data_IF_580474028710
#
_entry.id   IF_580474028710
#
_cell.length_a   1.000
_cell.length_b   1.000
_cell.length_c   1.000
_cell.angle_alpha   90.00
_cell.angle_beta   90.00
_cell.angle_gamma   90.00
#
_symmetry.space_group_name_H-M   'P 1'
#
loop_
_entity.id
_entity.type
_entity.pdbx_description
1 polymer ?
#
# COMPACT_ATOMS: atom_id res chain seq x y z
N UNK A 1 -26.91 -32.54 10.25
CA UNK A 1 -25.17 -31.58 9.19
C UNK A 1 -25.88 -32.44 7.79
N UNK A 2 -26.82 -32.83 7.24
CA UNK A 2 -27.23 -32.88 5.99
C UNK A 2 -28.82 -32.35 5.68
N UNK A 3 -28.97 -30.95 5.92
CA UNK A 3 -30.21 -30.29 5.22
C UNK A 3 -29.47 -28.82 5.35
N UNK A 4 -28.21 -28.21 5.37
CA UNK A 4 -28.19 -27.12 4.57
C UNK A 4 -27.25 -27.38 3.68
N UNK A 5 -26.64 -28.74 3.37
CA UNK A 5 -25.89 -28.66 1.50
C UNK A 5 -26.93 -29.00 0.71
N UNK A 6 -28.33 -29.78 0.95
CA UNK A 6 -29.38 -29.83 0.17
C UNK A 6 -30.17 -28.49 -0.16
N UNK A 7 -30.11 -27.86 0.86
CA UNK A 7 -30.71 -26.41 0.30
C UNK A 7 -29.83 -25.64 -0.24
N UNK A 8 -28.32 -26.12 -0.01
CA UNK A 8 -27.41 -25.02 -0.85
C UNK A 8 -27.28 -25.32 -2.32
N UNK A 9 -27.30 -26.74 -2.25
CA UNK A 9 -27.15 -27.56 -3.77
C UNK A 9 -28.25 -26.96 -4.66
N UNK A 10 -29.68 -26.46 -4.51
CA UNK A 10 -30.86 -26.32 -5.06
C UNK A 10 -30.57 -24.71 -5.30
N UNK A 11 -29.76 -23.98 -4.59
CA UNK A 11 -30.10 -22.70 -5.10
C UNK A 11 -28.72 -22.68 -5.78
N UNK A 12 -27.81 -22.82 -5.95
CA UNK A 12 -26.91 -23.09 -7.25
C UNK A 12 -27.77 -23.28 -8.43
N UNK A 13 -28.16 -24.77 -8.57
CA UNK A 13 -29.05 -24.81 -9.47
C UNK A 13 -30.10 -23.96 -10.45
N UNK A 14 -30.77 -23.49 -9.40
CA UNK A 14 -31.64 -22.45 -9.19
C UNK A 14 -31.39 -20.73 -10.09
N UNK A 15 -29.71 -20.50 -9.76
CA UNK A 15 -29.28 -19.59 -9.96
C UNK A 15 -28.51 -20.24 -11.91
N UNK A 16 -28.23 -21.12 -11.90
CA UNK A 16 -28.01 -21.73 -13.40
C UNK A 16 -28.67 -21.28 -14.15
N UNK A 17 -29.85 -21.97 -13.96
CA UNK A 17 -31.10 -22.16 -14.77
C UNK A 17 -31.39 -20.93 -15.21
N UNK A 18 -31.76 -20.10 -13.90
CA UNK A 18 -31.88 -18.17 -14.18
C UNK A 18 -30.60 -17.69 -15.38
N UNK A 19 -29.71 -17.94 -14.80
CA UNK A 19 -28.91 -17.40 -16.36
C UNK A 19 -28.63 -17.67 -17.70
N UNK A 20 -29.27 -19.27 -17.37
CA UNK A 20 -29.12 -19.75 -19.15
C UNK A 20 -30.92 -18.95 -19.84
N UNK A 21 -31.82 -19.43 -18.29
CA UNK A 21 -33.22 -18.51 -19.28
C UNK A 21 -32.57 -17.21 -19.60
N UNK A 22 -31.58 -16.32 -19.01
CA UNK A 22 -31.15 -14.86 -19.50
C UNK A 22 -30.00 -15.01 -20.89
N UNK A 23 -30.01 -15.75 -21.45
CA UNK A 23 -28.74 -15.92 -22.70
C UNK A 23 -27.29 -15.71 -21.97
N UNK A 24 -27.10 -16.10 -20.83
CA UNK A 24 -25.55 -16.17 -20.01
C UNK A 24 -24.82 -17.36 -20.94
N UNK A 25 -25.49 -18.46 -20.94
CA UNK A 25 -24.98 -19.38 -21.80
C UNK A 25 -24.42 -19.53 -23.26
N UNK A 26 -24.70 -18.18 -24.44
CA UNK A 26 -24.64 -17.94 -24.90
C UNK A 26 -23.99 -16.84 -25.20
N UNK A 27 -24.04 -15.58 -24.63
CA UNK A 27 -23.18 -14.36 -24.71
C UNK A 27 -21.77 -14.78 -24.60
N UNK A 28 -21.44 -14.10 -25.54
CA UNK A 28 -19.48 -14.32 -25.36
C UNK A 28 -18.77 -13.24 -24.44
N UNK A 29 -18.16 -13.79 -24.02
CA UNK A 29 -17.05 -13.41 -22.69
C UNK A 29 -15.71 -14.01 -22.71
N UNK A 30 -14.75 -13.35 -22.09
CA UNK A 30 -13.75 -14.16 -22.13
C UNK A 30 -13.69 -15.47 -21.61
N UNK A 31 -12.66 -15.79 -22.13
CA UNK A 31 -12.79 -17.44 -21.58
C UNK A 31 -13.85 -18.55 -22.20
N UNK A 32 -15.27 -17.88 -23.49
CA UNK A 32 -15.91 -18.73 -23.62
C UNK A 32 -17.19 -17.64 -23.64
N UNK A 33 -18.02 -18.38 -22.83
CA UNK A 33 -19.52 -17.80 -22.24
C UNK A 33 -19.26 -16.51 -21.50
N UNK A 34 -20.66 -16.10 -20.86
CA UNK A 34 -20.75 -15.62 -19.82
C UNK A 34 -20.94 -16.35 -18.26
N UNK A 35 -21.86 -17.94 -18.92
CA UNK A 35 -21.79 -18.56 -18.05
C UNK A 35 -20.65 -19.14 -17.67
N UNK A 36 -19.75 -19.37 -18.45
CA UNK A 36 -18.16 -20.19 -18.24
C UNK A 36 -17.87 -19.41 -17.31
N UNK A 37 -17.41 -17.93 -17.29
CA UNK A 37 -16.80 -16.89 -16.48
C UNK A 37 -17.70 -17.14 -15.18
N UNK A 38 -18.98 -17.04 -15.29
CA UNK A 38 -19.38 -17.25 -13.87
C UNK A 38 -19.09 -18.56 -12.82
N UNK A 39 -18.76 -19.69 -14.10
CA UNK A 39 -18.96 -20.85 -13.27
C UNK A 39 -17.19 -20.99 -12.35
N UNK A 40 -16.27 -20.09 -13.71
CA UNK A 40 -15.17 -20.33 -12.89
C UNK A 40 -14.83 -19.38 -11.60
N UNK A 41 -15.58 -18.65 -11.73
CA UNK A 41 -15.51 -17.45 -10.71
C UNK A 41 -16.33 -17.90 -9.59
N UNK A 42 -16.77 -18.37 -9.11
CA UNK A 42 -17.81 -18.99 -8.25
C UNK A 42 -17.14 -20.48 -7.80
N UNK A 43 -15.69 -21.05 -8.63
CA UNK A 43 -15.55 -22.15 -8.74
C UNK A 43 -14.01 -21.93 -7.53
N UNK A 44 -13.42 -20.97 -8.38
CA UNK A 44 -12.57 -20.08 -7.40
C UNK A 44 -12.70 -19.66 -6.01
N UNK A 45 -14.10 -18.97 -5.97
CA UNK A 45 -14.54 -18.39 -4.35
C UNK A 45 -14.48 -19.62 -3.75
N UNK A 46 -15.11 -20.98 -4.02
CA UNK A 46 -15.27 -22.39 -3.51
C UNK A 46 -13.96 -22.79 -3.51
N UNK A 47 -12.90 -22.59 -3.97
CA UNK A 47 -11.32 -22.99 -4.02
C UNK A 47 -10.92 -22.37 -2.25
N UNK A 48 -11.22 -20.61 -2.15
CA UNK A 48 -10.75 -20.21 -1.37
C UNK A 48 -11.36 -20.51 -0.08
N UNK A 49 -12.56 -21.51 0.07
CA UNK A 49 -13.39 -21.84 0.93
C UNK A 49 -14.46 -20.53 1.07
N UNK A 50 -14.90 -19.84 0.76
CA UNK A 50 -15.66 -18.50 0.40
C UNK A 50 -17.28 -19.12 1.28
N UNK A 51 -18.31 -18.37 1.83
CA UNK A 51 -18.83 -18.37 2.37
C UNK A 51 -20.14 -19.12 1.24
N UNK A 52 -20.85 -20.03 0.81
CA UNK A 52 -22.40 -19.79 0.25
C UNK A 52 -22.40 -18.99 -0.54
N UNK A 53 -22.97 -17.81 0.37
CA UNK A 53 -23.98 -16.56 -0.17
C UNK A 53 -22.99 -15.50 -1.31
N UNK A 54 -21.51 -16.01 -0.68
CA UNK A 54 -20.19 -15.21 -1.75
C UNK A 54 -20.25 -15.82 -2.84
N UNK A 55 -19.91 -16.98 -2.46
CA UNK A 55 -20.45 -17.95 -4.14
C UNK A 55 -21.42 -17.95 -4.71
N UNK A 56 -22.70 -17.90 -3.94
CA UNK A 56 -23.92 -17.58 -4.78
C UNK A 56 -24.25 -16.39 -5.64
N UNK A 57 -23.52 -14.98 -4.73
CA UNK A 57 -23.03 -13.94 -5.39
C UNK A 57 -22.22 -13.78 -6.64
N UNK A 58 -20.72 -14.61 -6.43
CA UNK A 58 -19.91 -14.76 -7.46
C UNK A 58 -20.55 -15.29 -9.02
N UNK A 59 -21.46 -16.02 -8.56
CA UNK A 59 -21.78 -16.99 -10.11
C UNK A 59 -22.57 -16.03 -10.50
N UNK A 60 -23.36 -14.72 -10.02
CA UNK A 60 -24.23 -13.96 -10.10
C UNK A 60 -24.25 -12.57 -10.28
N UNK A 61 -23.06 -12.25 -10.50
CA UNK A 61 -22.38 -10.83 -10.00
C UNK A 61 -22.51 -10.16 -11.12
N UNK A 62 -22.97 -10.25 -12.37
CA UNK A 62 -23.14 -9.72 -13.34
C UNK A 62 -24.68 -9.75 -13.88
N UNK A 63 -25.32 -10.15 -13.32
CA UNK A 63 -26.61 -9.94 -13.63
C UNK A 63 -26.89 -8.04 -13.64
N UNK A 64 -27.06 -7.61 -13.20
CA UNK A 64 -27.22 -6.15 -13.32
C UNK A 64 -26.17 -5.06 -13.73
N UNK A 65 -24.91 -5.94 -14.73
CA UNK A 65 -23.99 -5.28 -15.11
C UNK A 65 -23.30 -4.82 -14.21
N UNK A 66 -21.84 -4.44 -14.70
CA UNK A 66 -20.93 -3.68 -13.24
C UNK A 66 -20.09 -2.44 -14.32
N UNK A 67 -19.44 -1.96 -13.63
CA UNK A 67 -18.84 -0.93 -13.74
C UNK A 67 -17.45 -1.45 -15.03
N UNK A 68 -17.82 -1.61 -16.14
CA UNK A 68 -16.80 -2.47 -16.82
C UNK A 68 -17.29 -3.38 -17.60
N UNK A 69 -18.53 -3.58 -17.20
CA UNK A 69 -19.84 -4.61 -18.07
C UNK A 69 -20.91 -3.89 -17.82
N UNK A 70 -21.16 -3.27 -19.38
CA UNK A 70 -22.69 -2.56 -19.31
C UNK A 70 -23.93 -3.62 -19.25
N UNK A 71 -23.79 -4.52 -19.62
CA UNK A 71 -24.64 -5.62 -20.44
C UNK A 71 -25.41 -6.31 -18.95
N UNK A 72 -26.30 -5.65 -18.72
CA UNK A 72 -27.72 -6.33 -18.26
C UNK A 72 -28.37 -7.01 -18.70
N UNK A 73 -28.49 -8.70 -17.93
CA UNK A 73 -29.36 -9.72 -17.67
C UNK A 73 -30.63 -9.68 -17.05
N UNK A 74 -31.24 -8.78 -15.93
CA UNK A 74 -32.03 -8.66 -15.46
C UNK A 74 -32.18 -6.88 -14.88
N UNK A 75 -33.24 -6.31 -15.48
CA UNK A 75 -33.09 -4.77 -15.06
C UNK A 75 -33.35 -5.03 -13.55
N UNK A 76 -33.23 -3.54 -12.90
CA UNK A 76 -33.40 -3.95 -11.13
C UNK A 76 -34.82 -3.63 -10.54
N UNK A 77 -35.87 -3.28 -11.30
CA UNK A 77 -37.12 -3.44 -11.18
C UNK A 77 -37.34 -5.10 -10.74
N UNK A 78 -36.65 -5.53 -11.31
CA UNK A 78 -36.98 -7.05 -11.46
C UNK A 78 -36.17 -8.12 -10.01
N UNK A 79 -35.23 -7.48 -9.63
CA UNK A 79 -34.27 -7.33 -8.51
C UNK A 79 -35.02 -8.97 -7.52
N UNK A 80 -36.30 -8.87 -7.26
CA UNK A 80 -37.12 -9.96 -6.05
C UNK A 80 -36.77 -11.45 -6.99
N UNK A 81 -37.21 -11.98 -8.35
CA UNK A 81 -36.43 -12.79 -9.30
C UNK A 81 -35.44 -13.70 -8.45
N UNK A 82 -34.38 -12.64 -8.98
CA UNK A 82 -32.88 -13.20 -8.44
C UNK A 82 -32.89 -13.76 -6.33
N UNK A 83 -33.43 -12.60 -5.81
CA UNK A 83 -33.74 -13.18 -4.28
C UNK A 83 -34.34 -14.08 -4.51
N UNK A 84 -35.40 -14.50 -5.47
CA UNK A 84 -36.45 -15.88 -5.03
C UNK A 84 -35.01 -17.13 -5.40
N UNK A 85 -33.86 -16.78 -6.42
CA UNK A 85 -33.06 -18.12 -6.59
C UNK A 85 -32.37 -17.92 -5.87
N UNK A 86 -31.69 -17.19 -5.48
CA UNK A 86 -29.94 -17.42 -4.30
C UNK A 86 -30.42 -16.12 -2.75
N UNK A 87 -31.77 -16.20 -2.56
CA UNK A 87 -31.44 -15.90 -1.11
C UNK A 87 -31.21 -14.41 -1.09
N UNK A 88 -32.03 -13.69 -0.25
CA UNK A 88 -32.09 -11.97 0.02
C UNK A 88 -30.77 -11.32 0.34
N UNK A 89 -29.59 -12.47 1.05
CA UNK A 89 -28.51 -11.90 1.32
C UNK A 89 -27.31 -12.01 0.26
N UNK A 90 -27.41 -12.68 -0.60
CA UNK A 90 -26.73 -12.99 -2.04
C UNK A 90 -26.96 -11.77 -2.87
N UNK A 91 -28.27 -11.89 -2.96
CA UNK A 91 -28.61 -11.16 -4.46
C UNK A 91 -28.66 -9.51 -3.48
N UNK A 92 -28.37 -8.89 -2.73
CA UNK A 92 -28.16 -7.69 -1.97
C UNK A 92 -26.58 -7.80 -2.25
N UNK A 93 -25.20 -8.53 -2.50
CA UNK A 93 -24.09 -8.53 -2.61
C UNK A 93 -24.07 -8.24 -4.17
N UNK A 94 -24.28 -9.34 -5.17
CA UNK A 94 -25.00 -8.97 -6.14
C UNK A 94 -25.35 -7.34 -6.80
N UNK A 95 -26.14 -6.94 -6.20
CA UNK A 95 -26.39 -5.39 -6.09
C UNK A 95 -25.54 -4.52 -6.06
N UNK A 96 -24.67 -4.72 -4.30
CA UNK A 96 -23.97 -4.31 -3.93
C UNK A 96 -22.15 -4.17 -4.69
N UNK A 97 -22.16 -5.26 -5.19
CA UNK A 97 -21.15 -5.39 -6.32
C UNK A 97 -21.05 -4.40 -7.65
N UNK A 98 -22.23 -4.99 -8.31
CA UNK A 98 -22.78 -4.37 -9.68
C UNK A 98 -23.06 -2.84 -9.15
N UNK A 99 -23.73 -2.11 -8.51
CA UNK A 99 -23.75 -0.44 -8.12
C UNK A 99 -22.50 -0.34 -7.97
N UNK A 100 -21.38 -0.28 -7.39
CA UNK A 100 -20.20 -0.23 -7.53
C UNK A 100 -19.59 0.58 -8.53
N UNK A 101 -19.26 1.99 -8.00
CA UNK A 101 -18.44 3.00 -8.80
C UNK A 101 -17.06 2.86 -8.67
N UNK A 102 -16.35 2.06 -9.28
CA UNK A 102 -14.92 1.26 -8.87
C UNK A 102 -13.98 2.63 -8.60
N UNK A 103 -14.01 3.63 -9.88
CA UNK A 103 -13.26 4.69 -10.02
C UNK A 103 -13.48 5.71 -8.79
N UNK A 104 -14.44 5.82 -8.43
CA UNK A 104 -14.71 6.59 -6.83
C UNK A 104 -14.00 5.45 -5.63
N UNK A 105 -14.42 4.51 -5.24
CA UNK A 105 -14.63 3.38 -4.58
C UNK A 105 -13.38 2.36 -4.29
N UNK A 106 -12.69 2.45 -4.93
CA UNK A 106 -11.82 1.61 -5.21
C UNK A 106 -10.42 1.79 -4.19
N UNK A 107 -10.73 3.58 -4.27
CA UNK A 107 -8.62 4.24 -3.48
C UNK A 107 -9.31 3.61 -2.19
N UNK A 108 -10.86 3.76 -1.59
CA UNK A 108 -10.97 4.09 -0.19
C UNK A 108 -11.38 3.03 0.87
N UNK A 109 -11.54 1.95 -0.61
CA UNK A 109 -12.15 0.84 0.34
C UNK A 109 -11.26 -0.21 1.41
N UNK A 110 -10.25 -0.11 0.88
CA UNK A 110 -9.09 -0.75 2.32
C UNK A 110 -9.23 0.00 3.67
N UNK A 111 -9.69 1.07 3.42
CA UNK A 111 -9.61 2.10 4.91
C UNK A 111 -10.93 1.68 5.87
N UNK A 112 -10.58 2.41 7.01
CA UNK A 112 -11.78 2.04 7.63
C UNK A 112 -12.94 2.86 7.30
N UNK A 113 -13.14 3.79 7.15
CA UNK A 113 -14.13 4.95 6.97
C UNK A 113 -14.16 5.27 5.03
N UNK A 114 -13.38 3.91 4.45
CA UNK A 114 -13.72 4.07 2.99
C UNK A 114 -15.21 4.43 2.29
N UNK A 115 -14.94 5.16 1.62
CA UNK A 115 -16.44 5.53 1.30
C UNK A 115 -16.71 4.82 -0.39
N UNK A 116 -17.90 4.57 -0.56
CA UNK A 116 -18.64 3.78 -1.60
C UNK A 116 -19.49 4.76 -2.09
N UNK A 117 -19.53 4.67 -3.43
CA UNK A 117 -20.63 5.69 -4.27
C UNK A 117 -21.35 4.17 -4.84
N UNK A 118 -22.62 4.26 -5.09
CA UNK A 118 -23.71 3.43 -5.51
C UNK A 118 -23.99 4.15 -7.10
N UNK A 119 -23.82 3.29 -8.12
CA UNK A 119 -23.31 4.16 -9.45
C UNK A 119 -24.95 4.50 -10.11
N UNK A 120 -25.99 3.81 -8.93
CA UNK A 120 -27.37 3.60 -9.65
C UNK A 120 -28.42 4.73 -8.72
N UNK A 121 -27.84 5.04 -7.69
CA UNK A 121 -28.48 5.86 -7.22
C UNK A 121 -27.69 7.15 -6.59
N UNK A 122 -26.26 7.07 -7.02
CA UNK A 122 -25.44 8.42 -6.72
C UNK A 122 -25.22 8.36 -4.97
N UNK A 123 -25.83 7.67 -3.95
CA UNK A 123 -25.74 7.13 -2.74
C UNK A 123 -24.47 7.18 -2.04
N UNK A 124 -23.62 7.58 -1.08
CA UNK A 124 -22.43 7.73 -0.65
C UNK A 124 -22.33 7.10 0.44
N UNK A 125 -21.31 5.75 0.94
CA UNK A 125 -21.59 5.56 2.04
C UNK A 125 -20.47 5.04 2.54
N UNK A 126 -20.20 4.77 4.42
CA UNK A 126 -19.01 3.64 4.44
C UNK A 126 -19.85 2.56 4.67
N UNK A 127 -19.21 1.08 3.80
CA UNK A 127 -19.86 -0.24 4.12
C UNK A 127 -19.16 -1.02 5.37
N UNK A 128 -19.46 -2.10 5.98
CA UNK A 128 -18.87 -2.70 6.83
C UNK A 128 -18.11 -3.19 6.24
N UNK A 129 -17.35 -3.82 7.32
CA UNK A 129 -16.09 -4.17 6.91
C UNK A 129 -16.29 -5.89 6.50
N UNK A 130 -17.52 -6.62 7.05
CA UNK A 130 -17.58 -7.50 6.24
C UNK A 130 -18.25 -7.84 4.94
N UNK A 131 -19.27 -6.40 4.30
CA UNK A 131 -19.33 -6.01 3.10
C UNK A 131 -18.17 -6.10 2.14
N UNK A 132 -17.22 -5.13 2.82
CA UNK A 132 -16.08 -4.40 2.07
C UNK A 132 -15.07 -5.92 1.64
N UNK A 133 -15.03 -6.73 2.74
CA UNK A 133 -14.35 -7.70 3.00
C UNK A 133 -15.08 -9.09 1.44
N UNK A 134 -16.47 -9.11 1.23
CA UNK A 134 -16.88 -9.95 0.35
C UNK A 134 -16.93 -9.58 -0.76
N UNK A 135 -17.42 -7.98 -1.16
CA UNK A 135 -16.85 -7.02 -2.13
C UNK A 135 -14.96 -7.38 -3.10
N UNK A 136 -14.13 -7.04 -1.77
CA UNK A 136 -12.85 -7.31 -2.10
C UNK A 136 -12.34 -8.73 -2.92
N UNK A 137 -13.25 -10.02 -2.40
CA UNK A 137 -13.01 -11.16 -2.54
C UNK A 137 -13.67 -11.10 -3.77
N UNK A 138 -14.60 -11.07 -4.07
CA UNK A 138 -15.32 -11.56 -5.31
C UNK A 138 -14.92 -10.51 -6.31
N UNK A 139 -14.45 -9.21 -6.06
CA UNK A 139 -13.34 -8.70 -7.10
C UNK A 139 -12.16 -9.58 -7.43
N UNK A 140 -11.51 -9.75 -6.54
CA UNK A 140 -10.43 -10.28 -6.87
C UNK A 140 -10.34 -12.13 -7.44
N UNK A 141 -11.73 -12.97 -7.45
CA UNK A 141 -12.06 -13.45 -7.74
C UNK A 141 -12.32 -13.07 -9.60
N UNK A 142 -13.22 -12.12 -10.06
CA UNK A 142 -13.71 -11.88 -11.13
C UNK A 142 -12.42 -11.39 -11.95
N UNK A 143 -11.47 -10.55 -11.54
CA UNK A 143 -10.16 -9.96 -12.11
C UNK A 143 -9.36 -10.97 -12.22
N UNK A 144 -8.82 -12.05 -11.46
CA UNK A 144 -8.28 -13.15 -11.74
C UNK A 144 -8.49 -13.66 -12.92
N UNK A 145 -9.92 -14.14 -13.10
CA UNK A 145 -10.59 -15.03 -13.85
C UNK A 145 -10.55 -14.21 -15.25
N UNK A 146 -10.62 -12.93 -15.52
CA UNK A 146 -10.43 -12.40 -16.72
C UNK A 146 -8.71 -12.29 -17.19
N UNK A 147 -7.53 -12.01 -15.77
CA UNK A 147 -6.48 -12.06 -16.01
C UNK A 147 -5.69 -13.43 -16.32
N UNK A 148 -6.64 -15.15 -16.13
CA UNK A 148 -5.93 -15.98 -16.51
C UNK A 148 -6.36 -15.92 -18.44
N UNK A 149 -7.57 -15.88 -18.46
CA UNK A 149 -8.43 -16.19 -19.58
C UNK A 149 -8.23 -15.03 -20.70
N UNK A 150 -7.78 -13.79 -20.80
CA UNK A 150 -7.08 -13.04 -20.93
C UNK A 150 -5.71 -12.33 -21.09
N UNK A 151 -4.37 -12.69 -21.95
CA UNK A 151 -3.22 -12.29 -21.88
C UNK A 151 -3.40 -10.66 -21.66
N UNK A 152 -3.84 -10.21 -22.84
CA UNK A 152 -3.48 -8.77 -22.83
C UNK A 152 -4.07 -7.89 -21.72
N UNK A 153 -5.36 -8.37 -20.71
CA UNK A 153 -6.31 -8.03 -19.61
C UNK A 153 -5.07 -8.14 -18.51
N UNK A 154 -3.78 -9.52 -18.48
CA UNK A 154 -3.54 -9.71 -17.82
C UNK A 154 -2.27 -8.79 -17.71
N UNK A 155 -1.62 -8.55 -18.96
CA UNK A 155 -0.60 -7.68 -19.55
C UNK A 155 -0.95 -6.00 -18.96
N UNK A 156 -1.72 -5.92 -19.32
CA UNK A 156 -2.58 -3.80 -19.42
C UNK A 156 -2.48 -4.36 -17.79
N UNK A 157 -3.30 -5.07 -17.37
CA UNK A 157 -4.18 -4.85 -15.75
C UNK A 157 -3.28 -5.60 -14.34
N UNK A 158 -2.67 -6.70 -14.45
CA UNK A 158 -2.24 -7.31 -13.67
C UNK A 158 -1.17 -6.75 -12.51
N UNK A 159 -0.20 -5.62 -12.71
CA UNK A 159 0.33 -4.40 -12.18
C UNK A 159 -0.64 -3.70 -11.07
N UNK A 160 -1.51 -3.22 -11.50
CA UNK A 160 -2.32 -2.17 -11.38
C UNK A 160 -3.11 -2.90 -10.15
N UNK A 161 -3.59 -4.04 -10.42
CA UNK A 161 -4.44 -5.20 -10.09
C UNK A 161 -3.90 -5.83 -8.40
N UNK A 162 -1.93 -6.28 -8.91
CA UNK A 162 -1.71 -6.53 -7.38
C UNK A 162 -1.33 -5.38 -6.67
N UNK A 163 -1.52 -4.21 -6.99
CA UNK A 163 -1.07 -3.61 -5.99
C UNK A 163 -2.21 -3.07 -5.50
N UNK A 164 -3.64 -2.84 -5.73
CA UNK A 164 -4.93 -2.62 -5.54
C UNK A 164 -5.30 -3.49 -3.97
N UNK A 165 -4.93 -5.19 -4.60
CA UNK A 165 -5.21 -6.18 -4.06
C UNK A 165 -4.05 -6.28 -2.64
N UNK A 166 -2.72 -5.68 -2.93
CA UNK A 166 -1.55 -5.78 -1.45
C UNK A 166 -2.23 -4.58 -0.43
N UNK A 167 -3.14 -3.44 -1.60
CA UNK A 167 -3.66 -2.24 -0.65
C UNK A 167 -4.99 -3.05 0.39
N UNK A 168 -5.86 -3.71 -0.25
CA UNK A 168 -6.89 -4.25 -0.20
C UNK A 168 -5.98 -6.02 0.91
N UNK A 169 -5.18 -5.82 1.50
CA UNK A 169 -4.31 -6.97 2.13
C UNK A 169 -5.08 -7.39 3.61
N UNK A 170 -5.93 -6.37 4.02
CA UNK A 170 -6.90 -6.21 5.19
C UNK A 170 -8.00 -7.18 5.11
N UNK A 171 -8.58 -7.06 3.70
CA UNK A 171 -9.87 -7.28 3.31
C UNK A 171 -10.05 -8.78 2.52
N UNK A 172 -8.79 -9.07 1.74
CA UNK A 172 -8.87 -10.74 1.72
C UNK A 172 -8.31 -11.42 2.14
N UNK A 173 -9.05 -12.65 2.34
CA UNK A 173 -8.45 -14.54 2.98
C UNK A 173 -6.99 -14.46 2.10
N UNK A 174 -6.37 -15.27 2.74
CA UNK A 174 -4.78 -15.89 2.61
C UNK A 174 -4.48 -16.42 1.15
N UNK A 175 -5.72 -17.04 0.82
CA UNK A 175 -5.73 -18.07 -0.26
C UNK A 175 -6.37 -17.24 -1.06
N UNK A 176 -7.12 -15.93 -1.39
CA UNK A 176 -7.69 -14.83 -2.38
C UNK A 176 -6.15 -14.15 -2.82
N UNK A 177 -5.65 -13.71 -1.63
CA UNK A 177 -4.18 -12.92 -1.72
C UNK A 177 -3.04 -13.65 -2.33
N UNK A 178 -2.66 -15.36 -1.99
CA UNK A 178 -1.81 -16.20 -2.69
C UNK A 178 -2.29 -16.31 -3.44
N UNK A 179 -3.65 -16.69 -4.44
CA UNK A 179 -3.76 -16.65 -5.53
C UNK A 179 -3.63 -15.38 -6.57
N UNK A 180 -3.71 -13.95 -6.04
CA UNK A 180 -3.65 -12.89 -6.42
C UNK A 180 -2.19 -12.87 -6.89
N UNK A 181 -1.31 -13.05 -6.01
CA UNK A 181 0.15 -12.76 -6.26
C UNK A 181 0.61 -14.40 -7.12
N UNK A 182 -0.10 -15.41 -7.08
CA UNK A 182 0.29 -16.64 -8.17
C UNK A 182 0.35 -15.97 -9.15
N UNK A 183 -0.82 -15.86 -10.17
CA UNK A 183 -1.24 -15.33 -11.71
C UNK A 183 -0.87 -14.04 -12.01
N UNK A 184 -0.57 -12.98 -10.87
CA UNK A 184 -0.37 -11.49 -11.25
C UNK A 184 1.27 -11.16 -10.95
N UNK A 185 2.04 -11.90 -10.09
CA UNK A 185 3.51 -11.72 -10.21
C UNK A 185 3.91 -11.66 -11.59
N UNK A 186 4.91 -11.06 -12.04
CA UNK A 186 5.62 -11.61 -13.37
C UNK A 186 6.40 -12.34 -13.07
N UNK A 187 7.40 -12.86 -13.82
CA UNK A 187 8.07 -14.28 -14.12
C UNK A 187 8.61 -14.39 -15.42
N UNK A 188 10.10 -14.84 -14.97
CA UNK A 188 10.72 -15.23 -16.68
C UNK A 188 10.80 -13.71 -16.72
N UNK A 189 10.48 -14.05 -18.24
CA UNK A 189 11.32 -13.12 -19.30
C UNK A 189 10.28 -11.46 -19.48
N UNK A 190 9.08 -11.52 -18.77
CA UNK A 190 7.93 -10.72 -18.28
C UNK A 190 9.03 -9.65 -17.30
N UNK A 191 9.20 -10.55 -15.98
CA UNK A 191 10.19 -9.81 -15.65
C UNK A 191 11.59 -9.13 -16.18
N UNK A 192 11.77 -9.97 -16.68
CA UNK A 192 13.24 -9.19 -16.92
C UNK A 192 13.45 -8.16 -17.94
N UNK A 193 12.02 -7.94 -18.48
CA UNK A 193 11.78 -7.22 -19.76
C UNK A 193 11.23 -6.04 -18.30
N UNK A 194 10.82 -5.74 -17.36
CA UNK A 194 10.40 -5.15 -16.47
C UNK A 194 11.44 -4.43 -15.92
N UNK A 195 12.53 -5.32 -15.28
CA UNK A 195 14.11 -4.67 -14.45
C UNK A 195 14.54 -4.67 -15.77
N UNK A 196 14.45 -4.41 -16.61
CA UNK A 196 15.48 -3.72 -17.91
C UNK A 196 15.20 -2.36 -18.54
N UNK A 197 13.88 -2.59 -18.24
CA UNK A 197 13.07 -1.17 -18.61
C UNK A 197 13.54 0.19 -17.23
N UNK A 198 13.78 -0.78 -16.16
CA UNK A 198 13.87 0.35 -14.77
C UNK A 198 15.48 0.85 -14.73
N UNK A 199 15.82 2.36 -15.18
CA UNK A 199 17.13 3.31 -14.70
C UNK A 199 17.28 3.57 -12.98
N UNK A 200 18.25 3.89 -12.28
CA UNK A 200 18.43 4.69 -11.77
C UNK A 200 17.73 6.17 -11.50
N UNK A 201 16.98 6.46 -10.47
CA UNK A 201 16.39 7.58 -10.69
C UNK A 201 15.09 7.53 -11.30
N UNK A 202 14.84 6.51 -11.76
CA UNK A 202 13.19 6.17 -12.06
C UNK A 202 12.58 6.60 -11.20
N UNK A 203 11.20 7.41 -10.76
CA UNK A 203 9.98 7.61 -9.64
C UNK A 203 8.73 6.08 -9.76
N UNK A 204 8.93 5.15 -9.45
CA UNK A 204 7.58 4.31 -9.80
C UNK A 204 6.52 4.63 -8.21
N UNK A 205 5.60 4.18 -8.61
CA UNK A 205 4.35 4.32 -7.19
C UNK A 205 4.51 2.32 -6.70
N UNK A 206 4.49 2.47 -5.82
CA UNK A 206 4.27 1.14 -5.18
C UNK A 206 3.82 1.41 -3.91
N UNK A 207 3.33 -0.16 -3.69
CA UNK A 207 2.43 -0.31 -2.06
C UNK A 207 3.67 -1.21 -0.89
N UNK A 208 3.73 -0.50 -0.07
CA UNK A 208 4.09 -1.70 1.05
C UNK A 208 3.47 -2.47 1.10
N UNK A 209 4.40 -3.80 0.57
CA UNK A 209 3.84 -5.09 1.07
C UNK A 209 4.01 -6.13 2.13
N UNK A 210 5.39 -5.56 3.24
CA UNK A 210 5.55 -6.03 4.11
C UNK A 210 6.56 -5.14 4.70
N UNK A 211 6.67 -5.12 6.21
CA UNK A 211 7.84 -4.45 6.82
C UNK A 211 8.71 -6.20 7.37
N UNK A 212 9.38 -6.27 7.25
CA UNK A 212 10.10 -7.46 7.92
C UNK A 212 10.99 -7.36 9.20
N UNK A 213 11.56 -6.23 9.13
CA UNK A 213 12.46 -5.91 10.58
C UNK A 213 12.49 -4.27 10.55
N UNK A 214 13.17 -4.33 11.54
CA UNK A 214 13.64 -2.42 11.49
C UNK A 214 14.85 -2.01 10.76
N UNK A 215 14.98 -2.92 9.70
CA UNK A 215 15.97 -2.67 8.55
C UNK A 215 15.31 -2.88 7.50
N UNK A 216 14.13 -3.45 7.04
CA UNK A 216 14.07 -3.79 5.07
C UNK A 216 12.65 -3.69 5.01
N UNK A 217 12.46 -3.17 4.33
CA UNK A 217 11.01 -2.91 3.96
C UNK A 217 10.76 -3.47 2.79
N UNK A 218 9.84 -3.73 1.97
CA UNK A 218 9.34 -4.47 0.89
C UNK A 218 8.33 -3.69 0.37
N UNK A 219 8.41 -3.62 -1.08
CA UNK A 219 7.33 -2.31 -1.76
C UNK A 219 6.97 -3.47 -3.08
N UNK A 220 5.90 -3.29 -2.96
CA UNK A 220 4.89 -4.01 -4.77
C UNK A 220 5.23 -2.88 -5.47
N UNK A 221 5.89 -3.31 -7.32
CA UNK A 221 6.15 -2.22 -8.23
C UNK A 221 5.18 -2.98 -8.76
N UNK A 222 4.05 -3.47 -8.79
CA UNK A 222 3.47 -4.07 -10.33
C UNK A 222 4.04 -5.20 -10.96
N UNK A 223 3.80 -6.22 -10.16
CA UNK A 223 4.21 -7.71 -10.40
C UNK A 223 5.82 -7.92 -10.00
N UNK A 224 6.92 -7.12 -9.65
CA UNK A 224 8.08 -7.01 -8.90
C UNK A 224 8.31 -6.65 -7.74
N UNK A 225 8.73 -7.06 -6.89
CA UNK A 225 9.31 -6.61 -5.73
C UNK A 225 10.54 -6.12 -5.26
N UNK A 226 10.57 -4.74 -4.63
CA UNK A 226 11.40 -3.88 -4.43
C UNK A 226 12.17 -3.77 -2.71
N UNK A 227 13.35 -3.24 -2.77
CA UNK A 227 13.43 -3.41 -1.14
C UNK A 227 13.94 -1.55 -0.79
N UNK A 228 13.59 -1.18 0.31
CA UNK A 228 13.90 0.03 0.73
C UNK A 228 14.39 -0.37 2.87
N UNK A 229 15.73 0.10 2.66
CA UNK A 229 16.10 -0.09 3.94
C UNK A 229 15.88 1.55 4.65
N UNK A 230 15.43 1.28 6.14
CA UNK A 230 15.06 2.67 6.58
C UNK A 230 15.46 3.47 6.43
N UNK A 231 16.97 3.53 6.18
CA UNK A 231 17.73 5.22 6.14
C UNK A 231 17.41 5.89 4.69
N UNK A 232 16.74 5.37 3.61
CA UNK A 232 15.84 5.57 2.74
C UNK A 232 14.74 5.82 3.00
N UNK A 233 13.81 5.62 4.47
CA UNK A 233 12.60 6.64 4.67
C UNK A 233 12.73 7.20 4.56
N UNK A 234 13.54 8.25 5.52
CA UNK A 234 13.19 9.97 5.85
C UNK A 234 14.51 10.16 5.82
N UNK A 235 14.89 11.69 5.76
CA UNK A 235 16.02 12.35 6.02
C UNK A 235 15.93 12.43 7.67
N UNK A 236 14.84 12.65 8.45
CA UNK A 236 14.61 12.56 9.62
C UNK A 236 15.32 11.24 10.69
N UNK A 237 15.92 11.09 12.02
CA UNK A 237 16.04 10.18 12.78
C UNK A 237 15.03 9.93 13.52
N UNK A 238 14.40 8.98 13.01
CA UNK A 238 13.12 8.08 13.94
C UNK A 238 13.65 7.16 14.32
N UNK A 239 13.06 6.55 15.51
CA UNK A 239 13.16 5.41 15.96
C UNK A 239 12.62 3.90 15.39
N UNK A 240 11.78 4.02 14.92
CA UNK A 240 10.69 2.91 14.54
C UNK A 240 10.05 3.51 13.05
N UNK A 241 10.38 2.58 11.93
CA UNK A 241 10.05 2.53 10.59
C UNK A 241 8.34 2.67 10.77
N UNK A 242 7.86 1.84 11.42
CA UNK A 242 6.08 1.74 11.53
C UNK A 242 5.30 3.31 11.89
N UNK A 243 6.10 4.47 12.05
CA UNK A 243 5.87 5.67 12.61
C UNK A 243 5.82 6.55 11.30
N UNK A 244 6.36 5.67 10.21
CA UNK A 244 6.56 6.78 8.80
C UNK A 244 5.76 6.09 7.92
N UNK A 245 6.06 4.86 8.19
CA UNK A 245 4.88 3.66 6.25
C UNK A 245 4.74 2.85 7.29
N UNK A 246 3.19 2.49 6.57
CA UNK A 246 2.59 1.13 6.70
C UNK A 246 2.45 0.41 5.28
N UNK A 247 2.10 -1.02 6.14
CA UNK A 247 1.78 -1.69 5.29
C UNK A 247 0.45 -1.27 4.55
N UNK A 248 0.44 -1.62 3.16
CA UNK A 248 -0.77 -1.36 2.33
C UNK A 248 -0.78 0.11 1.69
N UNK A 249 0.31 0.88 1.80
CA UNK A 249 0.14 2.56 2.14
C UNK A 249 1.02 2.43 0.72
N UNK A 250 0.47 3.05 -0.31
CA UNK A 250 0.62 3.43 -1.25
C UNK A 250 1.79 4.64 -1.56
N UNK A 251 2.87 5.05 -2.28
CA UNK A 251 3.90 5.89 -2.60
C UNK A 251 4.67 5.53 -3.72
N UNK A 252 4.97 7.11 -4.10
CA UNK A 252 6.56 7.37 -5.05
C UNK A 252 7.61 6.96 -4.41
N UNK A 253 8.48 6.12 -5.00
CA UNK A 253 9.77 5.85 -4.84
C UNK A 253 10.91 5.98 -5.84
N UNK A 254 11.68 6.58 -5.32
CA UNK A 254 13.32 7.06 -6.27
C UNK A 254 14.15 5.04 -6.72
N UNK A 255 14.39 5.30 -7.39
CA UNK A 255 14.95 3.78 -7.61
C UNK A 255 16.32 4.39 -7.37
N UNK A 256 16.80 3.34 -6.85
CA UNK A 256 18.49 3.79 -5.83
C UNK A 256 19.27 2.93 -6.86
N UNK A 257 18.73 1.70 -7.53
CA UNK A 257 19.27 0.74 -8.22
C UNK A 257 19.09 -0.47 -8.59
N UNK A 258 18.95 -0.95 -9.63
CA UNK A 258 18.57 -2.50 -10.41
C UNK A 258 20.05 -3.47 -10.10
N UNK A 259 19.81 -4.57 -9.20
CA UNK A 259 20.69 -5.69 -9.22
C UNK A 259 19.91 -6.50 -10.29
N UNK A 260 20.01 -6.29 -11.54
CA UNK A 260 20.12 -7.36 -12.43
C UNK A 260 20.07 -9.17 -12.33
N UNK A 261 21.18 -9.32 -12.01
CA UNK A 261 21.84 -10.65 -11.46
C UNK A 261 20.93 -11.75 -10.45
N UNK A 262 21.06 -10.74 -9.40
CA UNK A 262 19.93 -10.93 -7.89
C UNK A 262 18.07 -10.73 -8.74
N UNK A 263 17.98 -10.04 -9.23
CA UNK A 263 16.59 -9.54 -9.47
C UNK A 263 16.41 -8.49 -8.51
N UNK A 264 16.87 -7.42 -7.77
CA UNK A 264 16.43 -6.85 -6.67
C UNK A 264 16.73 -5.22 -7.44
N UNK A 265 15.52 -4.68 -6.38
CA UNK A 265 15.29 -2.94 -7.39
C UNK A 265 15.71 -2.60 -5.49
N UNK A 266 16.56 -1.38 -5.26
CA UNK A 266 16.67 -0.48 -4.47
C UNK A 266 16.12 0.47 -4.48
N UNK A 267 15.48 0.98 -3.47
CA UNK A 267 14.03 1.64 -3.45
C UNK A 267 14.69 2.99 -2.12
N UNK A 268 13.83 4.51 -2.72
CA UNK A 268 13.81 5.01 -1.51
C UNK A 268 13.17 5.84 -1.59
N UNK A 269 12.39 6.51 -0.51
CA UNK A 269 11.40 7.63 -0.16
C UNK A 269 11.94 9.45 -0.17
N UNK A 270 13.26 9.24 0.27
CA UNK A 270 13.81 10.20 0.90
C UNK A 270 14.42 10.87 -0.50
N UNK A 271 14.84 10.37 -1.51
CA UNK A 271 15.28 10.74 -2.53
C UNK A 271 14.62 11.49 -3.34
N UNK A 272 13.37 11.34 -2.89
CA UNK A 272 12.16 12.10 -3.84
C UNK A 272 12.52 14.00 -3.26
N UNK A 273 12.92 13.74 -1.81
CA UNK A 273 13.30 15.33 -1.57
C UNK A 273 14.27 15.84 -0.84
N UNK A 274 14.27 16.81 -1.10
CA UNK A 274 15.31 17.85 -1.34
C UNK A 274 16.66 17.50 -0.29
N UNK A 275 17.96 17.15 -0.63
CA UNK A 275 19.04 16.60 0.65
C UNK A 275 19.35 17.74 1.49
N UNK A 276 18.70 17.84 2.90
CA UNK A 276 18.83 18.93 4.13
C UNK A 276 20.31 19.15 3.64
N UNK A 277 21.27 18.40 3.63
CA UNK A 277 22.62 18.82 3.65
C UNK A 277 23.10 19.50 3.00
N UNK A 278 23.00 19.53 1.59
CA UNK A 278 23.34 20.49 0.29
C UNK A 278 22.67 22.02 0.58
N UNK A 279 21.22 21.81 1.16
CA UNK A 279 20.54 22.87 2.05
C UNK A 279 21.27 23.80 2.80
N UNK A 280 21.36 23.01 3.97
CA UNK A 280 22.66 23.38 5.07
C UNK A 280 23.71 23.88 4.55
N UNK A 281 24.90 24.01 3.89
CA UNK A 281 25.51 23.81 3.39
C UNK A 281 25.42 25.28 2.46
N UNK A 282 24.45 25.83 2.03
CA UNK A 282 24.05 27.13 1.28
C UNK A 282 24.05 27.77 2.57
N UNK A 283 24.02 27.72 3.59
CA UNK A 283 23.58 28.54 4.40
C UNK A 283 24.88 29.16 5.00
N UNK A 284 26.06 28.76 4.73
CA UNK A 284 27.05 29.65 4.60
C UNK A 284 28.10 28.89 6.63
N UNK A 285 28.98 30.18 6.41
CA UNK A 285 29.93 29.16 7.00
C UNK A 285 30.07 30.51 8.36
N UNK A 286 30.43 30.12 9.57
CA UNK A 286 30.26 31.21 10.87
C UNK A 286 29.20 31.40 11.42
N UNK A 287 28.36 32.25 12.21
CA UNK A 287 27.55 32.69 12.88
C UNK A 287 27.26 31.73 13.77
N UNK A 288 26.47 32.23 15.22
CA UNK A 288 26.30 31.04 16.28
C UNK A 288 24.63 30.36 16.21
N UNK A 289 24.20 29.05 15.99
CA UNK A 289 23.31 28.61 16.06
C UNK A 289 23.16 27.65 17.31
N UNK A 290 21.55 27.45 17.15
CA UNK A 290 21.40 26.32 18.34
C UNK A 290 21.17 24.99 17.57
N UNK A 291 21.58 24.41 18.27
CA UNK A 291 20.81 22.81 17.87
C UNK A 291 20.46 22.14 19.15
N UNK A 292 19.56 20.85 18.66
CA UNK A 292 19.42 19.48 20.15
C UNK A 292 20.03 18.35 19.76
N UNK A 293 20.25 18.23 21.17
CA UNK A 293 20.80 16.40 21.04
C UNK A 293 20.15 16.04 21.26
N UNK A 294 20.37 15.01 19.87
CA UNK A 294 19.53 13.46 19.50
C UNK A 294 20.04 12.44 20.33
N UNK A 295 21.19 12.09 20.33
CA UNK A 295 21.48 10.89 21.13
C UNK A 295 22.83 11.06 21.92
N UNK A 296 23.04 10.81 22.92
CA UNK A 296 24.73 10.17 23.42
C UNK A 296 25.25 9.02 23.70
N UNK A 297 26.05 8.78 23.09
CA UNK A 297 26.98 8.17 22.97
C UNK A 297 28.34 7.65 24.08
N UNK A 298 29.30 6.86 24.37
CA UNK A 298 30.23 6.65 25.31
C UNK A 298 31.01 7.36 24.82
N UNK A 299 31.22 7.60 23.45
CA UNK A 299 32.16 8.33 22.61
C UNK A 299 31.98 9.94 22.49
N UNK A 300 30.61 10.01 22.49
CA UNK A 300 30.68 11.66 22.10
C UNK A 300 28.87 11.86 22.38
N UNK A 301 28.44 12.89 21.54
CA UNK A 301 26.68 13.03 21.17
C UNK A 301 26.67 13.32 19.69
N UNK A 302 25.68 13.16 19.06
CA UNK A 302 24.85 13.01 18.09
C UNK A 302 23.96 15.11 18.53
N UNK A 303 24.10 16.01 17.33
CA UNK A 303 23.91 16.98 17.19
C UNK A 303 22.99 17.16 16.65
N UNK A 304 21.53 17.10 16.66
CA UNK A 304 21.08 18.70 14.93
C UNK A 304 20.77 19.63 15.19
N UNK A 305 21.76 19.42 13.96
CA UNK A 305 22.42 21.24 13.32
C UNK A 305 21.04 21.89 12.52
N UNK A 306 20.64 21.08 11.86
CA UNK A 306 19.11 21.48 10.92
C UNK A 306 18.42 20.29 10.79
N UNK A 307 17.45 20.45 10.21
CA UNK A 307 16.11 19.15 10.28
C UNK A 307 16.75 18.20 9.20
N UNK A 308 16.84 16.97 9.58
CA UNK A 308 17.55 16.03 8.68
C UNK A 308 19.26 16.29 8.38
N UNK A 309 20.06 17.36 9.94
CA UNK A 309 21.18 17.01 9.61
C UNK A 309 22.15 16.91 11.30
N UNK A 310 22.47 16.15 11.64
CA UNK A 310 23.32 15.76 12.47
C UNK A 310 25.12 16.02 12.46
N UNK A 311 25.33 16.74 12.80
CA UNK A 311 26.79 16.60 13.49
C UNK A 311 27.31 15.70 14.90
N UNK A 312 28.01 15.07 14.55
CA UNK A 312 28.81 14.41 15.69
C UNK A 312 29.78 14.99 16.34
N UNK A 313 29.54 15.01 18.08
CA UNK A 313 30.51 16.08 18.70
C UNK A 313 31.45 15.01 19.30
N UNK A 314 32.95 14.60 19.24
CA UNK A 314 33.47 13.88 20.07
C UNK A 314 33.50 14.85 22.04
N UNK A 315 33.58 13.41 22.94
CA UNK A 315 33.72 13.59 24.28
C UNK A 315 34.59 14.81 24.47
N UNK A 316 36.42 14.86 23.94
CA UNK A 316 36.85 15.71 24.32
C UNK A 316 36.55 17.15 23.61
N UNK A 317 35.51 17.34 22.95
CA UNK A 317 35.25 18.48 22.30
C UNK A 317 34.13 19.10 22.81
N UNK A 318 33.82 18.72 24.01
CA UNK A 318 32.63 18.68 24.97
C UNK A 318 33.03 20.15 25.92
N UNK A 319 34.20 19.98 26.16
CA UNK A 319 34.89 20.64 27.47
C UNK A 319 34.56 20.49 29.11
N UNK A 320 34.29 18.91 29.21
CA UNK A 320 33.95 18.55 30.52
C UNK A 320 32.35 18.18 30.69
N UNK A 321 31.01 19.07 29.64
CA UNK A 321 29.97 18.95 29.64
C UNK A 321 29.33 17.46 29.54
N UNK A 322 28.36 16.99 29.57
CA UNK A 322 27.90 15.89 29.91
C UNK A 322 26.13 15.68 29.28
N UNK A 323 26.10 16.54 28.13
CA UNK A 323 24.45 17.19 27.61
C UNK A 323 24.03 15.70 27.25
N UNK A 324 22.67 15.40 27.26
CA UNK A 324 21.64 14.39 27.33
C UNK A 324 20.87 14.61 26.02
N UNK A 325 20.05 13.46 25.20
CA UNK A 325 19.14 13.25 24.53
C UNK A 325 18.05 14.69 25.16
N UNK A 326 17.65 15.53 24.17
CA UNK A 326 16.84 16.34 24.16
C UNK A 326 17.73 18.17 24.78
N UNK A 327 19.01 18.31 25.12
CA UNK A 327 19.56 19.29 26.08
C UNK A 327 19.25 20.47 24.26
N UNK A 328 20.07 21.46 24.78
CA UNK A 328 19.98 22.58 23.38
C UNK A 328 21.44 23.00 23.88
N UNK A 329 22.54 23.12 22.12
CA UNK A 329 23.57 23.33 22.38
C UNK A 329 23.86 24.64 21.29
N UNK A 330 24.40 25.56 21.78
CA UNK A 330 25.16 26.90 20.70
C UNK A 330 26.25 26.08 20.20
N UNK A 331 26.24 26.02 18.75
CA UNK A 331 27.44 26.19 18.10
C UNK A 331 27.57 26.92 16.87
N UNK A 332 29.14 26.68 16.21
CA UNK A 332 29.23 27.51 14.92
C UNK A 332 29.48 26.42 13.66
N UNK A 333 29.55 26.37 12.68
CA UNK A 333 29.79 25.63 11.59
C UNK A 333 31.40 25.88 11.41
N UNK A 334 32.13 24.85 11.31
CA UNK A 334 33.55 25.26 10.88
C UNK A 334 33.41 24.50 9.42
N UNK A 335 32.23 23.71 9.19
CA UNK A 335 32.65 23.31 7.70
C UNK A 335 31.87 22.09 7.63
N UNK A 336 31.44 22.01 6.38
CA UNK A 336 30.45 20.57 5.89
C UNK A 336 30.94 19.47 4.53
N UNK A 337 31.47 18.64 4.81
CA UNK A 337 32.14 17.54 3.88
C UNK A 337 30.98 16.78 3.17
N UNK A 338 30.66 17.05 2.39
CA UNK A 338 29.09 16.73 1.34
C UNK A 338 29.35 15.06 0.63
N UNK A 339 31.05 15.08 0.67
CA UNK A 339 31.32 13.31 0.35
C UNK A 339 31.39 12.19 1.46
N UNK A 340 31.72 12.68 2.40
CA UNK A 340 30.96 12.05 3.89
C UNK A 340 29.93 12.11 4.70
N UNK A 341 28.88 12.83 4.40
CA UNK A 341 28.18 14.00 4.43
C UNK A 341 28.41 14.45 6.18
N UNK A 342 29.44 14.34 6.58
CA UNK A 342 29.85 15.01 7.54
C UNK A 342 29.61 16.60 7.99
N UNK A 343 29.10 17.28 9.20
CA UNK A 343 29.23 18.38 9.52
C UNK A 343 29.86 18.58 10.63
N UNK A 344 31.16 19.52 10.46
CA UNK A 344 32.07 19.86 11.35
C UNK A 344 31.58 21.16 12.24
N UNK A 345 31.35 20.83 13.75
CA UNK A 345 31.00 22.57 14.40
C UNK A 345 32.03 22.27 15.16
N UNK A 346 31.62 23.69 16.13
CA UNK A 346 32.71 24.03 17.59
C UNK A 346 31.32 24.08 18.35
N UNK A 347 31.51 23.69 19.48
CA UNK A 347 30.43 24.42 20.81
C UNK A 347 31.03 25.50 20.70
N UNK A 348 30.02 26.34 21.56
CA UNK A 348 29.92 27.81 21.62
C UNK A 348 30.23 27.53 23.43
N UNK A 349 31.12 28.61 24.06
CA UNK A 349 31.12 28.27 25.79
C UNK A 349 29.39 29.18 26.20
N UNK A 350 28.74 28.65 27.01
CA UNK A 350 27.67 29.31 27.52
C UNK A 350 27.88 30.52 27.44
N UNK A 351 27.08 31.62 27.61
CA UNK A 351 27.39 32.99 28.00
C UNK A 351 27.92 33.09 30.11
N UNK A 352 29.14 33.80 29.70
CA UNK A 352 29.74 34.12 31.18
C UNK A 352 28.46 34.52 32.11
N UNK A 353 27.86 34.10 33.23
CA UNK A 353 27.22 34.40 34.14
C UNK A 353 27.91 36.35 34.78
N UNK A 354 27.44 37.18 33.78
CA UNK A 354 27.62 38.60 34.72
C UNK A 354 27.68 38.58 36.31
N UNK A 355 28.85 38.28 36.72
CA UNK A 355 29.25 38.30 38.00
C UNK A 355 28.28 38.63 38.99
N UNK A 356 27.62 37.93 39.74
CA UNK A 356 27.26 38.50 41.12
C UNK A 356 27.81 39.62 41.94
N UNK A 357 26.95 40.72 41.90
CA UNK A 357 27.53 41.61 42.48
C UNK A 357 28.47 41.43 44.19
N UNK A 358 29.28 41.42 44.27
CA UNK A 358 29.99 41.12 45.56
C UNK A 358 28.97 42.21 47.11
N UNK A 359 28.89 41.34 47.64
CA UNK A 359 27.84 41.64 49.33
C UNK A 359 28.95 43.06 49.78
N UNK A 360 28.19 44.48 49.53
CA UNK A 360 29.38 45.63 49.94
C UNK A 360 29.46 45.14 52.08
N UNK A 361 30.72 45.19 51.97
CA UNK A 361 30.97 45.00 53.76
C UNK A 361 30.32 45.84 54.47
N UNK A 362 29.88 45.54 55.96
CA UNK A 362 28.69 46.11 56.49
C UNK A 362 28.42 47.57 56.63
#
# INVERSE_FOLDING_TARGET
>A
MGRDTAAGDTAFEAARSLLVARGADTLEHPGGTLLAHLDRVEARLAAWGARDTLRLAGLCHAFYGTDGFARSLLPLERREELTAAIGAEAEELVYFYASCDRDFSYAGLGEEDGQFRDRFTSAVHAPTLRRRADFAELTAANELDLAVENPEVRARWGGPLLRLFTRWRPLLSEAAFADAREILTLRGAEREAFLDGLERGDVRVGVVSHIASFHVTFVELGGVEGMMNIPEVSWQFYDLPGEIIAEGQELAFEVLGVDRSRGRISLSLKALEPDPLAAFARGGFGGVRTGRVTRAVPSGIFLLVADGVEAYVHHDDLDGRSPRAGDELTFEVRGVNRVTRRVRIALCRPPENPARPTPAPC
#
